data_IF_066773657291
#
_entry.id   IF_066773657291
#
_cell.length_a   1.000
_cell.length_b   1.000
_cell.length_c   1.000
_cell.angle_alpha   90.00
_cell.angle_beta   90.00
_cell.angle_gamma   90.00
#
_symmetry.space_group_name_H-M   'P 1'
#
loop_
_entity.id
_entity.type
_entity.pdbx_description
1 polymer ?
#
# COMPACT_ATOMS: atom_id res chain seq x y z
N UNK A 1 -8.50 -8.17 16.29
CA UNK A 1 -8.35 -6.95 17.09
C UNK A 1 -9.68 -6.60 17.78
N UNK A 2 -9.83 -6.25 19.47
CA UNK A 2 -10.79 -5.36 19.46
C UNK A 2 -10.07 -4.18 19.52
N UNK A 3 -10.77 -3.48 18.73
CA UNK A 3 -10.53 -1.92 18.19
C UNK A 3 -10.10 -1.07 19.23
N UNK A 4 -9.04 -0.61 19.87
CA UNK A 4 -9.30 0.52 20.94
C UNK A 4 -8.92 1.81 20.31
N UNK A 5 -9.27 2.04 19.07
CA UNK A 5 -9.47 2.93 18.29
C UNK A 5 -10.51 4.30 18.76
N UNK A 6 -10.14 5.31 19.42
CA UNK A 6 -10.74 6.47 19.65
C UNK A 6 -11.63 7.03 18.43
N UNK A 7 -12.48 6.36 18.34
CA UNK A 7 -13.86 7.29 16.89
C UNK A 7 -14.20 8.47 17.37
N UNK A 8 -13.89 8.47 18.67
CA UNK A 8 -15.26 10.05 19.44
C UNK A 8 -14.71 10.78 19.22
N UNK A 9 -13.85 11.37 19.64
CA UNK A 9 -12.52 12.80 19.51
C UNK A 9 -12.15 12.80 18.17
N UNK A 10 -12.63 12.44 17.26
CA UNK A 10 -11.81 11.79 15.72
C UNK A 10 -13.32 12.50 14.49
N UNK A 11 -12.81 13.36 13.58
CA UNK A 11 -13.47 13.76 12.49
C UNK A 11 -13.55 13.18 10.89
N UNK A 12 -12.47 12.55 11.18
CA UNK A 12 -11.94 11.61 9.87
C UNK A 12 -11.03 10.59 10.37
N UNK A 13 -10.58 9.37 9.51
CA UNK A 13 -9.71 8.57 9.67
C UNK A 13 -9.38 8.19 8.27
N UNK A 14 -7.66 8.31 8.32
CA UNK A 14 -7.23 7.69 7.22
C UNK A 14 -6.41 6.53 7.58
N UNK A 15 -6.54 5.60 7.09
CA UNK A 15 -5.86 3.94 7.11
C UNK A 15 -4.87 3.70 6.11
N UNK A 16 -3.81 3.23 6.98
CA UNK A 16 -3.20 2.33 5.72
C UNK A 16 -3.45 1.47 5.38
N UNK A 17 -2.92 0.45 4.39
CA UNK A 17 -3.98 -0.91 4.17
C UNK A 17 -2.81 -1.91 4.58
N UNK A 18 -1.93 -2.19 4.06
CA UNK A 18 -0.78 -3.41 4.54
C UNK A 18 -0.58 -3.41 5.87
N UNK A 19 -0.89 -4.53 6.35
CA UNK A 19 -0.48 -5.10 8.06
C UNK A 19 -1.44 -4.19 8.86
N UNK A 20 -1.88 -3.28 8.40
CA UNK A 20 -2.99 -2.51 9.00
C UNK A 20 -4.37 -3.02 8.51
N UNK A 21 -4.93 -3.44 7.46
CA UNK A 21 -6.32 -3.84 7.22
C UNK A 21 -6.58 -5.06 7.16
N UNK A 22 -5.44 -5.69 5.56
CA UNK A 22 -4.63 -6.61 5.23
C UNK A 22 -3.40 -6.97 5.60
N UNK A 23 -3.18 -8.61 4.79
CA UNK A 23 -1.93 -8.89 4.67
C UNK A 23 -2.00 -9.76 3.52
N UNK A 24 -0.97 -10.20 2.74
CA UNK A 24 -0.61 -10.55 1.73
C UNK A 24 -0.93 -12.42 2.28
N UNK A 25 -1.59 -12.79 0.72
CA UNK A 25 -1.85 -14.25 0.96
C UNK A 25 -0.74 -14.89 0.83
N UNK A 26 -0.63 -15.89 1.91
CA UNK A 26 0.64 -16.95 2.31
C UNK A 26 1.14 -17.27 0.98
N UNK A 27 0.58 -17.64 0.11
CA UNK A 27 1.13 -18.34 -1.25
C UNK A 27 1.27 -17.27 -2.14
N UNK A 28 0.81 -15.77 -1.91
CA UNK A 28 1.06 -14.94 -3.16
C UNK A 28 2.43 -14.42 -3.56
N UNK A 29 3.13 -14.32 -2.56
CA UNK A 29 4.55 -14.18 -2.57
C UNK A 29 5.75 -15.38 -3.40
N UNK A 30 5.28 -16.28 -3.20
CA UNK A 30 5.76 -17.25 -4.31
C UNK A 30 5.69 -17.58 -5.39
N UNK A 31 3.83 -17.58 -5.49
CA UNK A 31 3.39 -17.70 -7.36
C UNK A 31 4.15 -16.19 -7.85
N UNK A 32 4.32 -15.03 -7.26
CA UNK A 32 4.93 -14.05 -8.18
C UNK A 32 6.28 -14.35 -8.18
N UNK A 33 7.25 -14.90 -7.21
CA UNK A 33 8.32 -15.38 -8.11
C UNK A 33 8.49 -16.20 -8.86
N UNK A 34 7.31 -17.10 -9.21
CA UNK A 34 7.78 -18.40 -10.49
C UNK A 34 7.03 -17.33 -11.23
N UNK A 35 6.08 -16.71 -11.18
CA UNK A 35 5.75 -15.68 -12.83
C UNK A 35 6.98 -15.08 -13.07
N UNK A 36 7.70 -14.36 -12.01
CA UNK A 36 8.42 -13.63 -12.35
C UNK A 36 9.59 -13.92 -13.36
N UNK A 37 10.41 -15.53 -13.04
CA UNK A 37 10.93 -16.34 -13.46
C UNK A 37 10.92 -17.02 -14.30
N UNK A 38 9.29 -17.07 -15.05
CA UNK A 38 8.79 -17.70 -15.75
C UNK A 38 8.52 -17.09 -17.35
N UNK A 39 8.03 -15.75 -16.66
CA UNK A 39 7.92 -15.15 -17.66
C UNK A 39 8.63 -14.32 -18.41
N UNK A 40 10.01 -13.95 -17.89
CA UNK A 40 11.46 -12.96 -18.40
C UNK A 40 12.40 -14.31 -18.53
N UNK A 41 11.85 -15.25 -18.18
CA UNK A 41 12.76 -16.96 -18.76
C UNK A 41 14.39 -16.55 -18.20
N UNK A 42 14.38 -16.16 -16.86
CA UNK A 42 15.56 -15.82 -16.12
C UNK A 42 16.43 -17.17 -15.79
N UNK A 43 17.23 -17.33 -15.63
CA UNK A 43 18.23 -18.91 -16.13
C UNK A 43 18.64 -18.92 -14.02
N UNK A 44 18.27 -17.99 -13.24
CA UNK A 44 18.71 -18.22 -12.00
C UNK A 44 17.76 -19.46 -11.49
N UNK A 45 18.46 -19.98 -10.34
CA UNK A 45 17.31 -21.12 -9.65
C UNK A 45 16.21 -20.06 -9.13
N UNK A 46 15.09 -20.52 -8.57
CA UNK A 46 13.52 -19.89 -7.80
C UNK A 46 14.50 -19.43 -6.80
N UNK A 47 15.20 -19.99 -6.11
CA UNK A 47 15.57 -19.58 -4.58
C UNK A 47 16.60 -17.60 -5.07
N UNK A 48 16.97 -18.22 -5.96
CA UNK A 48 18.34 -16.79 -6.33
C UNK A 48 17.04 -15.62 -6.35
N UNK A 49 16.00 -15.88 -7.32
CA UNK A 49 14.65 -15.26 -7.75
C UNK A 49 14.07 -15.04 -6.29
N UNK A 50 14.04 -15.63 -5.68
CA UNK A 50 12.94 -15.10 -4.69
C UNK A 50 13.88 -14.25 -3.89
N UNK A 51 15.01 -14.30 -3.76
CA UNK A 51 16.36 -13.28 -2.76
C UNK A 51 16.06 -12.56 -3.40
N UNK A 52 16.66 -11.66 -4.81
CA UNK A 52 16.42 -10.92 -5.02
C UNK A 52 15.33 -10.26 -5.28
N UNK A 53 14.09 -10.57 -5.46
CA UNK A 53 12.40 -10.16 -5.40
C UNK A 53 12.65 -9.48 -3.99
N UNK A 54 12.89 -10.05 -2.83
CA UNK A 54 12.58 -9.84 -1.34
C UNK A 54 14.02 -8.67 -1.07
N UNK A 55 14.85 -8.36 -1.70
CA UNK A 55 16.15 -7.76 -1.18
C UNK A 55 15.62 -6.20 -1.91
N UNK A 56 15.21 -6.61 -3.07
CA UNK A 56 14.96 -5.11 -3.65
C UNK A 56 13.67 -4.90 -3.59
N UNK A 57 12.52 -5.26 -2.63
CA UNK A 57 11.37 -4.79 -1.90
C UNK A 57 11.96 -4.02 -1.58
N UNK A 58 12.87 -4.92 -0.10
CA UNK A 58 13.26 -4.39 1.35
C UNK A 58 14.05 -3.12 1.04
N UNK A 59 14.92 -2.64 0.32
CA UNK A 59 15.70 -1.99 -0.26
C UNK A 59 14.60 -0.57 -0.77
N UNK A 60 13.47 -0.60 -1.92
CA UNK A 60 13.17 0.13 -2.32
C UNK A 60 12.14 0.94 -1.45
N UNK A 61 11.65 -0.10 -0.27
CA UNK A 61 10.56 0.43 0.57
C UNK A 61 11.49 1.19 1.87
N UNK A 62 12.78 1.03 1.95
CA UNK A 62 14.05 1.73 3.07
C UNK A 62 14.13 3.28 2.14
N UNK A 63 14.24 2.78 0.61
CA UNK A 63 14.99 4.55 0.08
C UNK A 63 13.28 4.92 -0.24
N UNK A 64 11.96 4.66 0.10
CA UNK A 64 11.25 5.67 -0.15
C UNK A 64 10.78 6.10 1.02
N UNK A 65 11.06 5.55 2.55
CA UNK A 65 10.76 5.73 3.70
C UNK A 65 11.98 7.01 3.97
N UNK A 66 13.01 6.61 3.12
CA UNK A 66 14.45 8.08 3.46
C UNK A 66 14.05 9.30 2.36
N UNK A 67 13.84 8.22 1.47
CA UNK A 67 13.60 10.18 0.85
C UNK A 67 12.50 10.62 0.66
N UNK A 68 11.58 10.33 1.40
CA UNK A 68 9.89 10.44 0.99
C UNK A 68 9.96 10.72 -0.26
N UNK A 69 10.10 9.87 -1.69
CA UNK A 69 9.93 9.81 -2.98
C UNK A 69 9.17 8.16 -2.88
N UNK A 70 8.61 8.04 -4.20
CA UNK A 70 8.10 6.13 -4.87
C UNK A 70 9.06 6.39 -5.95
N UNK A 71 9.92 5.15 -5.49
CA UNK A 71 10.10 3.82 -6.49
C UNK A 71 8.83 3.01 -7.34
N UNK A 72 8.99 3.59 -9.11
CA UNK A 72 7.97 3.38 -9.55
C UNK A 72 7.85 1.70 -9.26
N UNK A 73 6.92 1.03 -9.69
CA UNK A 73 6.82 -0.73 -9.78
C UNK A 73 7.93 -1.34 -11.04
N UNK A 74 7.59 -0.85 -12.22
CA UNK A 74 8.79 -0.66 -13.09
C UNK A 74 10.28 -0.39 -13.30
N UNK A 75 10.23 0.40 -12.86
CA UNK A 75 11.94 0.42 -12.02
C UNK A 75 12.34 -0.83 -10.93
N UNK A 76 11.42 -1.03 -10.09
CA UNK A 76 11.54 -2.17 -9.24
C UNK A 76 11.81 -3.28 -9.74
N UNK A 77 11.54 -3.72 -10.98
CA UNK A 77 10.92 -4.61 -12.00
C UNK A 77 12.65 -4.46 -12.61
N UNK A 78 12.94 -3.56 -13.07
CA UNK A 78 14.04 -3.46 -14.10
C UNK A 78 15.09 -3.39 -13.10
N UNK A 79 15.34 -3.32 -11.64
CA UNK A 79 16.59 -3.50 -10.30
C UNK A 79 17.00 -4.95 -10.25
N UNK A 80 15.59 -5.51 -10.07
CA UNK A 80 15.80 -6.85 -9.77
C UNK A 80 16.15 -7.99 -11.58
N UNK A 81 15.42 -7.78 -12.44
CA UNK A 81 16.35 -8.00 -13.90
C UNK A 81 17.61 -7.92 -14.23
N UNK A 82 18.05 -6.46 -14.53
CA UNK A 82 19.30 -6.24 -13.99
C UNK A 82 20.62 -6.44 -13.03
N UNK A 83 20.04 -7.05 -11.83
CA UNK A 83 20.25 -7.93 -10.69
C UNK A 83 20.87 -9.17 -11.12
N UNK A 84 19.62 -9.87 -11.71
CA UNK A 84 19.50 -11.55 -12.00
C UNK A 84 19.61 -11.91 -13.21
N UNK A 85 20.99 -10.75 -13.96
CA UNK A 85 21.26 -11.20 -15.55
C UNK A 85 20.61 -10.49 -16.43
N UNK A 86 19.54 -10.37 -16.58
CA UNK A 86 18.36 -9.95 -17.50
C UNK A 86 18.89 -8.50 -18.67
N UNK A 87 19.42 -9.06 -19.93
CA UNK A 87 19.76 -7.46 -20.88
C UNK A 87 17.93 -6.68 -20.32
N UNK A 88 18.25 -5.53 -19.97
CA UNK A 88 17.35 -4.78 -19.80
C UNK A 88 16.62 -3.83 -20.87
N UNK A 89 17.85 -3.48 -21.64
CA UNK A 89 17.61 -3.52 -23.17
C UNK A 89 16.89 -3.83 -23.97
N UNK A 90 16.89 -4.85 -23.63
CA UNK A 90 15.54 -5.89 -24.41
C UNK A 90 14.29 -5.83 -24.16
N UNK A 91 14.35 -5.35 -22.80
CA UNK A 91 12.77 -5.30 -21.97
C UNK A 91 12.25 -4.16 -22.06
N UNK A 92 11.05 -4.10 -22.73
CA UNK A 92 10.68 -2.42 -22.96
C UNK A 92 9.27 -2.52 -22.37
N UNK A 93 8.47 -1.67 -22.12
CA UNK A 93 7.46 -0.50 -21.50
C UNK A 93 6.50 -1.81 -21.95
N UNK A 94 6.19 -2.25 -23.11
CA UNK A 94 4.63 -3.30 -23.10
C UNK A 94 5.05 -4.80 -22.69
N UNK A 95 6.40 -5.09 -22.46
CA UNK A 95 6.39 -6.34 -21.85
C UNK A 95 6.38 -6.27 -20.16
N UNK A 96 6.27 -5.15 -19.82
CA UNK A 96 6.24 -4.63 -18.55
C UNK A 96 4.73 -4.59 -17.88
N UNK A 97 4.22 -3.88 -19.23
CA UNK A 97 3.31 -3.74 -18.70
C UNK A 97 1.87 -5.25 -18.92
N UNK A 98 2.59 -6.29 -19.84
CA UNK A 98 2.14 -7.49 -19.92
C UNK A 98 2.13 -8.01 -18.51
N UNK A 99 3.55 -8.17 -18.40
CA UNK A 99 3.90 -8.69 -16.63
C UNK A 99 3.22 -7.99 -15.58
N UNK A 100 2.84 -6.88 -15.51
CA UNK A 100 2.16 -6.44 -14.63
C UNK A 100 0.63 -6.89 -14.22
N UNK A 101 0.24 -7.05 -15.78
CA UNK A 101 -1.13 -7.11 -16.06
C UNK A 101 -1.15 -8.93 -15.37
N UNK A 102 -0.42 -9.65 -15.37
CA UNK A 102 -0.36 -11.28 -15.28
C UNK A 102 -0.25 -11.23 -13.29
N UNK A 103 0.68 -10.26 -13.13
CA UNK A 103 1.15 -9.89 -12.06
C UNK A 103 -0.19 -9.53 -11.22
N UNK A 104 -1.25 -9.34 -11.97
CA UNK A 104 -2.60 -8.28 -11.16
C UNK A 104 -3.57 -9.44 -11.37
N UNK A 105 -3.71 -10.35 -11.98
CA UNK A 105 -4.46 -11.73 -12.36
C UNK A 105 -4.70 -12.39 -11.10
N UNK A 106 -2.60 -12.45 -11.04
CA UNK A 106 -2.31 -13.38 -9.85
C UNK A 106 -2.81 -12.86 -8.19
N UNK A 107 -2.70 -11.56 -8.26
CA UNK A 107 -2.95 -10.80 -7.17
C UNK A 107 -4.00 -11.05 -6.80
N UNK A 108 -5.17 -11.13 -7.89
CA UNK A 108 -6.82 -10.90 -7.33
C UNK A 108 -6.83 -12.64 -7.40
N UNK A 109 -6.19 -13.40 -7.94
CA UNK A 109 -6.22 -14.68 -8.02
C UNK A 109 -5.98 -15.43 -6.25
N UNK A 110 -4.75 -14.71 -5.76
CA UNK A 110 -4.30 -15.18 -4.39
C UNK A 110 -4.71 -13.82 -3.63
N UNK A 111 -6.13 -13.50 -3.65
CA UNK A 111 -6.25 -12.12 -2.74
C UNK A 111 -5.76 -12.15 -1.34
N UNK A 112 -5.26 -10.85 -0.93
CA UNK A 112 -5.37 -10.71 0.34
C UNK A 112 -6.03 -11.24 1.53
N UNK A 113 -5.49 -11.28 2.92
CA UNK A 113 -6.58 -11.46 3.58
C UNK A 113 -6.53 -10.49 4.67
N UNK A 114 -7.86 -9.86 4.77
CA UNK A 114 -8.65 -9.43 5.87
C UNK A 114 -8.01 -9.54 7.31
N UNK A 115 -7.66 -8.84 7.95
CA UNK A 115 -6.83 -9.28 9.67
C UNK A 115 -7.22 -8.06 10.76
N UNK A 116 -8.21 -7.18 9.73
CA UNK A 116 -8.98 -6.09 11.01
C UNK A 116 -9.99 -6.91 10.88
N UNK A 117 -10.31 -7.20 12.41
CA UNK A 117 -11.66 -7.65 13.13
C UNK A 117 -12.99 -6.65 12.67
N UNK A 118 -14.18 -7.34 12.30
CA UNK A 118 -15.19 -6.82 11.95
C UNK A 118 -15.28 -5.26 11.13
N UNK A 119 -14.11 -5.49 9.94
CA UNK A 119 -13.87 -4.23 9.58
C UNK A 119 -14.97 -3.75 8.97
N UNK A 120 -15.67 -4.09 8.20
CA UNK A 120 -17.18 -3.45 7.72
C UNK A 120 -18.04 -2.83 8.87
N UNK A 121 -18.24 -3.56 10.09
CA UNK A 121 -18.89 -3.59 11.38
C UNK A 121 -18.54 -1.83 11.41
N UNK A 122 -17.23 -1.67 12.01
CA UNK A 122 -16.14 -0.60 12.33
C UNK A 122 -15.87 0.71 11.31
N UNK A 123 -16.00 0.00 10.15
CA UNK A 123 -16.27 1.00 8.98
C UNK A 123 -17.51 2.26 8.51
N UNK A 124 -19.06 0.94 9.17
CA UNK A 124 -19.76 1.57 9.21
C UNK A 124 -20.06 2.35 10.29
N UNK A 125 -19.59 1.90 11.54
CA UNK A 125 -19.84 2.62 12.77
C UNK A 125 -19.13 3.92 12.54
N UNK A 126 -17.98 4.25 11.99
CA UNK A 126 -17.59 5.51 11.47
C UNK A 126 -18.36 6.72 10.87
N UNK A 127 -19.28 5.92 9.68
CA UNK A 127 -19.92 6.47 8.51
C UNK A 127 -21.11 6.66 9.54
N UNK A 128 -21.86 5.51 10.24
CA UNK A 128 -23.34 6.20 11.02
C UNK A 128 -23.07 7.57 11.55
N UNK A 129 -22.42 7.45 12.04
CA UNK A 129 -21.75 8.86 12.92
C UNK A 129 -21.25 10.38 12.07
N UNK A 130 -21.44 10.57 10.32
CA UNK A 130 -20.81 11.13 9.54
C UNK A 130 -19.74 11.25 9.51
N UNK A 131 -19.33 10.73 9.96
CA UNK A 131 -17.38 10.86 9.53
C UNK A 131 -16.96 10.01 8.27
N UNK A 132 -15.36 10.79 7.88
CA UNK A 132 -15.01 10.03 6.69
C UNK A 132 -14.01 9.23 6.39
N UNK A 133 -13.77 8.50 5.93
CA UNK A 133 -12.40 7.48 6.29
C UNK A 133 -12.03 7.66 4.88
N UNK A 134 -10.58 7.43 4.33
CA UNK A 134 -9.36 7.43 3.50
C UNK A 134 -8.68 6.09 3.76
N UNK A 135 -8.17 5.61 2.22
CA UNK A 135 -6.92 5.00 2.61
C UNK A 135 -5.76 5.63 2.39
N UNK A 136 -4.55 5.70 3.10
CA UNK A 136 -3.37 6.17 2.53
C UNK A 136 -2.44 5.08 2.39
N UNK A 137 -1.53 4.08 1.24
CA UNK A 137 -0.74 3.42 1.19
C UNK A 137 0.26 3.51 0.73
N UNK A 138 1.31 2.93 1.06
CA UNK A 138 2.13 3.29 0.37
C UNK A 138 2.55 1.70 -0.27
N UNK A 139 3.04 2.31 -1.93
CA UNK A 139 3.05 1.34 -2.85
C UNK A 139 3.99 0.44 -3.38
N UNK A 140 4.27 -0.61 -4.05
CA UNK A 140 5.41 -1.29 -4.23
C UNK A 140 5.02 -2.07 -5.43
N UNK A 141 5.61 -3.45 -5.44
CA UNK A 141 5.14 -4.30 -6.48
C UNK A 141 3.65 -4.30 -6.95
N UNK A 142 2.67 -3.78 -6.12
CA UNK A 142 1.47 -4.03 -6.48
C UNK A 142 0.49 -2.28 -6.20
N UNK A 143 0.41 -1.60 -7.57
CA UNK A 143 -0.14 -0.58 -7.99
C UNK A 143 -1.67 -0.01 -7.08
N UNK A 144 -1.53 1.04 -6.81
CA UNK A 144 -3.14 2.05 -6.02
C UNK A 144 -4.21 1.16 -6.58
N UNK A 145 -4.32 1.54 -8.24
CA UNK A 145 -4.89 0.90 -9.29
C UNK A 145 -6.00 -0.48 -8.46
N UNK A 146 -5.00 -1.46 -8.34
CA UNK A 146 -5.32 -2.88 -7.78
C UNK A 146 -5.70 -2.72 -6.79
N UNK A 147 -5.15 -2.36 -5.40
CA UNK A 147 -5.64 -2.48 -4.45
C UNK A 147 -7.25 -1.79 -4.55
N UNK A 148 -7.26 -0.66 -5.25
CA UNK A 148 -9.10 -0.49 -5.84
C UNK A 148 -9.37 -1.38 -5.92
N UNK A 149 -9.44 -2.00 -7.33
CA UNK A 149 -10.23 -3.54 -7.35
C UNK A 149 -10.23 -4.32 -6.38
N UNK A 150 -9.31 -4.58 -5.69
CA UNK A 150 -9.47 -5.95 -4.32
C UNK A 150 -10.53 -5.03 -3.30
N UNK A 151 -10.38 -3.92 -2.83
CA UNK A 151 -11.59 -3.42 -2.10
C UNK A 151 -12.87 -3.17 -2.68
N UNK A 152 -12.57 -3.03 -3.57
CA UNK A 152 -14.01 -2.78 -4.18
C UNK A 152 -15.02 -4.56 -4.51
N UNK A 153 -14.08 -5.69 -4.84
CA UNK A 153 -14.51 -6.70 -4.64
C UNK A 153 -14.59 -7.69 -3.48
N UNK A 154 -14.23 -6.67 -2.60
CA UNK A 154 -14.99 -6.88 -0.78
C UNK A 154 -15.91 -6.29 -0.30
N UNK A 155 -16.32 -5.37 -0.98
CA UNK A 155 -16.93 -4.45 -0.90
C UNK A 155 -16.77 -3.27 0.59
N UNK A 156 -15.72 -3.21 0.57
CA UNK A 156 -14.68 -1.89 1.21
C UNK A 156 -14.85 -0.58 0.46
N UNK A 157 -14.83 -0.24 -0.59
CA UNK A 157 -14.73 0.77 -1.37
C UNK A 157 -15.79 1.72 -0.93
N UNK A 158 -17.16 1.03 -0.74
CA UNK A 158 -18.51 1.60 -0.31
C UNK A 158 -18.30 2.79 0.95
N UNK A 159 -17.60 2.38 1.59
CA UNK A 159 -17.45 3.13 2.81
C UNK A 159 -16.12 4.55 2.99
N UNK A 160 -15.34 3.67 1.60
CA UNK A 160 -14.12 4.96 1.89
C UNK A 160 -14.46 5.62 0.64
N UNK A 161 -14.32 7.06 1.47
CA UNK A 161 -14.31 8.30 0.72
C UNK A 161 -13.12 9.13 -0.28
N UNK A 162 -12.19 8.41 -0.10
CA UNK A 162 -11.21 8.49 -1.15
C UNK A 162 -9.89 7.67 -0.73
N UNK A 163 -9.02 7.62 -1.49
CA UNK A 163 -7.60 6.63 -1.42
C UNK A 163 -6.54 7.93 -2.04
N UNK A 164 -5.51 7.71 -1.36
CA UNK A 164 -4.15 8.03 -2.06
C UNK A 164 -3.04 6.49 -2.00
N UNK A 165 -2.41 6.91 -2.65
CA UNK A 165 -1.13 5.77 -3.15
C UNK A 165 -0.50 6.61 -3.49
N UNK A 166 1.02 6.25 -2.94
CA UNK A 166 2.16 6.87 -3.42
C UNK A 166 2.72 6.47 -4.99
N UNK A 167 2.20 5.53 -5.58
CA UNK A 167 2.26 5.53 -7.07
C UNK A 167 1.90 6.21 -7.76
N UNK A 168 0.72 6.84 -7.40
CA UNK A 168 -0.35 7.95 -7.85
C UNK A 168 0.52 9.25 -7.49
N UNK A 169 0.75 9.32 -6.23
CA UNK A 169 1.36 11.33 -6.02
C UNK A 169 2.83 11.07 -6.56
N UNK A 170 3.57 9.62 -7.01
CA UNK A 170 5.39 9.89 -6.61
C UNK A 170 5.48 9.97 -5.29
N UNK A 171 5.03 10.10 -4.25
CA UNK A 171 5.28 9.82 -3.10
C UNK A 171 5.27 9.20 -1.72
N UNK A 172 5.52 8.86 -0.56
CA UNK A 172 5.30 7.76 0.07
C UNK A 172 5.85 8.66 1.73
N UNK A 173 4.67 7.87 2.45
CA UNK A 173 4.98 8.12 4.26
C UNK A 173 6.51 7.71 4.78
N UNK A 174 7.23 8.54 5.37
CA UNK A 174 6.36 9.16 5.92
C UNK A 174 6.36 10.86 5.69
N UNK A 175 6.43 11.09 3.71
CA UNK A 175 6.95 12.25 3.64
C UNK A 175 6.00 13.40 4.05
N UNK A 176 5.78 14.48 4.27
CA UNK A 176 4.89 15.36 4.97
C UNK A 176 3.04 15.91 3.55
N UNK A 177 3.88 15.66 2.42
CA UNK A 177 3.47 16.12 1.40
C UNK A 177 2.49 15.36 0.89
N UNK A 178 2.45 14.05 1.34
CA UNK A 178 1.74 13.01 1.64
C UNK A 178 0.19 12.83 2.67
N UNK A 179 0.43 13.65 3.69
CA UNK A 179 -0.74 13.58 4.22
C UNK A 179 -1.62 15.11 4.20
N UNK A 180 -0.40 16.04 3.73
CA UNK A 180 -0.90 17.39 2.75
C UNK A 180 -2.37 16.59 1.73
N UNK A 181 -1.95 16.19 1.13
CA UNK A 181 -2.89 15.84 -0.05
C UNK A 181 -4.36 14.84 0.78
N UNK A 182 -3.89 14.34 1.34
CA UNK A 182 -5.29 14.26 2.91
C UNK A 182 -6.31 15.10 3.16
N UNK A 183 -5.57 16.81 3.66
CA UNK A 183 -5.92 17.69 4.15
C UNK A 183 -6.81 18.70 2.87
N UNK A 184 -5.97 18.05 1.78
CA UNK A 184 -6.30 18.69 0.37
C UNK A 184 -7.96 18.12 0.28
N UNK A 185 -7.68 17.01 0.13
CA UNK A 185 -9.00 16.09 -0.11
C UNK A 185 -10.39 16.10 1.00
N UNK A 186 -9.91 16.66 2.05
CA UNK A 186 -11.26 16.79 3.10
C UNK A 186 -11.38 18.00 3.21
N UNK A 187 -10.99 18.87 2.81
CA UNK A 187 -10.55 20.50 2.58
C UNK A 187 -12.30 21.38 2.25
N UNK A 188 -13.21 20.37 2.09
CA UNK A 188 -14.51 21.30 1.97
C UNK A 188 -15.46 20.80 3.61
N UNK A 189 -14.54 20.28 4.45
CA UNK A 189 -15.41 19.84 5.74
C UNK A 189 -14.41 21.51 6.46
N UNK A 190 -13.56 21.65 6.58
CA UNK A 190 -12.59 22.67 7.20
C UNK A 190 -11.66 21.60 8.38
N UNK A 191 -11.56 20.49 8.42
CA UNK A 191 -10.89 20.61 9.77
C UNK A 191 -9.84 20.10 9.84
N UNK A 192 -9.78 20.72 11.25
CA UNK A 192 -8.26 20.80 11.91
C UNK A 192 -7.09 19.65 12.10
N UNK A 193 -6.31 19.77 11.51
CA UNK A 193 -5.38 18.61 11.93
C UNK A 193 -5.89 17.45 12.98
N UNK A 194 -5.96 18.07 13.92
CA UNK A 194 -6.33 17.14 15.32
C UNK A 194 -7.16 16.75 15.32
N UNK A 195 -7.73 16.82 14.14
CA UNK A 195 -9.39 16.13 14.22
C UNK A 195 -8.83 14.81 13.15
N UNK A 196 -8.14 14.74 12.43
CA UNK A 196 -7.53 13.40 11.82
C UNK A 196 -6.73 12.63 12.50
N UNK A 197 -7.48 11.23 12.58
CA UNK A 197 -6.54 10.28 12.93
C UNK A 197 -6.06 9.37 12.06
N UNK A 198 -4.35 9.17 11.81
CA UNK A 198 -4.15 8.24 10.73
C UNK A 198 -3.90 6.37 11.70
N UNK A 199 -4.30 5.64 10.96
CA UNK A 199 -4.14 4.61 12.34
C UNK A 199 -3.21 3.72 10.96
N UNK A 200 -2.13 2.75 11.11
CA UNK A 200 -0.95 2.26 10.67
C UNK A 200 -0.17 1.18 11.62
N UNK A 201 0.39 0.67 10.83
CA UNK A 201 1.37 -0.55 11.64
C UNK A 201 2.70 -0.17 11.56
N UNK A 202 3.21 0.80 10.73
CA UNK A 202 4.44 0.90 11.01
C UNK A 202 4.84 2.41 11.49
N UNK A 203 5.68 2.30 12.55
CA UNK A 203 6.05 3.22 13.35
C UNK A 203 6.98 4.51 13.31
N UNK A 204 7.17 4.55 12.03
CA UNK A 204 8.01 5.42 11.28
C UNK A 204 7.08 6.42 9.91
N UNK A 205 6.39 5.49 9.28
CA UNK A 205 5.71 5.84 7.88
C UNK A 205 4.46 6.84 8.35
N UNK A 206 3.67 5.76 9.02
CA UNK A 206 2.59 5.55 9.92
C UNK A 206 2.08 6.92 11.12
N UNK A 207 2.82 6.14 12.10
CA UNK A 207 2.86 7.03 13.01
C UNK A 207 3.66 8.19 13.28
N UNK A 208 5.06 8.14 13.07
CA UNK A 208 5.88 9.36 13.69
C UNK A 208 5.45 9.94 12.58
N UNK A 209 5.45 10.19 11.16
CA UNK A 209 5.27 10.82 10.05
C UNK A 209 3.83 11.49 9.79
N UNK A 210 2.96 10.94 10.67
CA UNK A 210 1.23 11.25 10.65
C UNK A 210 1.56 12.58 12.06
N UNK A 211 2.00 12.04 13.13
CA UNK A 211 3.02 12.95 14.62
C UNK A 211 3.25 14.47 13.89
N UNK A 212 4.28 14.19 12.97
CA UNK A 212 4.96 15.02 12.96
C UNK A 212 4.52 16.14 11.83
N UNK A 213 3.52 15.92 11.24
CA UNK A 213 2.89 16.35 10.23
C UNK A 213 1.54 17.31 10.96
N UNK A 214 1.29 16.79 12.22
CA UNK A 214 0.08 17.41 13.10
C UNK A 214 -1.30 16.59 12.93
N UNK A 215 -1.03 15.52 12.45
CA UNK A 215 -2.25 14.24 12.22
C UNK A 215 -2.47 14.10 13.96
N UNK A 216 -3.38 13.49 14.50
CA UNK A 216 -3.63 12.03 15.22
C UNK A 216 -2.95 11.05 14.50
N UNK A 217 -2.73 10.05 15.59
CA UNK A 217 -1.94 8.87 14.89
C UNK A 217 -2.11 7.35 16.20
N UNK A 218 -2.19 6.37 15.53
CA UNK A 218 -2.61 5.21 15.88
C UNK A 218 -2.12 3.93 15.68
N UNK A 219 -1.09 3.62 16.20
CA UNK A 219 -0.44 2.25 16.28
C UNK A 219 -0.77 1.27 16.35
N UNK A 220 -1.11 0.58 15.42
CA UNK A 220 -1.75 -1.02 15.14
C UNK A 220 -0.45 -2.25 15.75
N UNK A 221 -0.25 -2.55 16.72
CA UNK A 221 0.35 -3.98 17.06
C UNK A 221 -0.33 -5.44 17.26
N UNK A 222 0.71 -5.89 16.60
CA UNK A 222 0.48 -7.26 15.85
C UNK A 222 1.03 -8.51 17.14
#
# INVERSE_FOLDING_TARGET
>A
MKTDIDIHNHAHFSFDLWLTLIKSHPEFKAKRVELFSSFFKIRKSIDEVARMVKYYDDLCNNMNELTGGNIDTFEMYLLILGSLEVDIKEVNKETLNDFYTRSEELFLEYKPIIIFKNLHDFFKEIKDQGKTINILSNTGFIKGKTMRKFLMEENLDQYIDFHIYSDETNCSKPNPLIFQEVNKKINHKKLEKDQILHIGDNPIADYKGAKDFGFNAHLIKH
#
